data_IF_963520741241
#
_entry.id   IF_963520741241
#
_cell.length_a   1.000
_cell.length_b   1.000
_cell.length_c   1.000
_cell.angle_alpha   90.00
_cell.angle_beta   90.00
_cell.angle_gamma   90.00
#
_symmetry.space_group_name_H-M   'P 1'
#
loop_
_entity.id
_entity.type
_entity.pdbx_description
1 polymer ?
#
# COMPACT_ATOMS: atom_id res chain seq x y z
N UNK A 1 37.39 27.07 -39.20
CA UNK A 1 36.98 25.84 -38.71
C UNK A 1 35.83 26.13 -37.49
N UNK A 2 34.85 25.02 -37.96
CA UNK A 2 33.58 24.99 -37.32
C UNK A 2 33.70 24.94 -35.60
N UNK A 3 32.95 25.45 -35.16
CA UNK A 3 32.62 25.47 -33.73
C UNK A 3 31.46 25.09 -33.63
N UNK A 4 31.07 23.93 -33.50
CA UNK A 4 29.56 23.37 -33.09
C UNK A 4 29.24 23.44 -31.78
N UNK A 5 28.23 24.08 -31.28
CA UNK A 5 27.26 24.46 -30.39
C UNK A 5 27.26 22.97 -29.84
N UNK A 6 27.22 22.97 -28.22
CA UNK A 6 26.83 21.77 -27.63
C UNK A 6 25.41 21.37 -27.74
N UNK A 7 24.88 20.22 -28.03
CA UNK A 7 23.24 19.67 -27.70
C UNK A 7 22.42 20.45 -27.05
N UNK A 8 21.11 21.32 -27.32
CA UNK A 8 20.21 21.25 -26.05
C UNK A 8 20.11 20.03 -25.00
N UNK A 9 20.92 20.40 -23.52
CA UNK A 9 20.40 19.71 -22.20
C UNK A 9 18.89 19.35 -21.98
N UNK A 10 18.83 17.95 -21.97
CA UNK A 10 17.23 17.72 -21.51
C UNK A 10 16.91 18.44 -20.46
N UNK A 11 16.11 19.12 -20.76
CA UNK A 11 15.17 20.07 -19.33
C UNK A 11 14.57 19.15 -18.77
N UNK A 12 15.20 18.89 -17.19
CA UNK A 12 13.92 17.96 -16.76
C UNK A 12 12.28 18.64 -16.18
N UNK A 13 11.26 18.03 -16.81
CA UNK A 13 10.28 18.42 -16.61
C UNK A 13 9.71 18.26 -15.05
N UNK A 14 9.47 19.33 -14.75
CA UNK A 14 8.54 19.75 -13.71
C UNK A 14 9.14 19.91 -12.35
N UNK A 15 10.02 19.92 -11.97
CA UNK A 15 10.48 20.39 -10.37
C UNK A 15 10.10 20.96 -9.48
N UNK A 16 9.45 22.32 -9.96
CA UNK A 16 9.15 23.80 -9.21
C UNK A 16 7.66 23.44 -8.97
N UNK A 17 6.91 22.67 -8.74
CA UNK A 17 5.34 22.48 -9.01
C UNK A 17 4.89 21.16 -7.84
N UNK A 18 3.70 21.82 -6.86
CA UNK A 18 3.05 20.88 -6.14
C UNK A 18 2.52 19.52 -6.79
N UNK A 19 2.57 18.24 -6.22
CA UNK A 19 2.27 16.89 -7.11
C UNK A 19 0.69 17.61 -7.44
N UNK A 20 0.12 16.95 -8.49
CA UNK A 20 -0.49 17.20 -9.13
C UNK A 20 -1.62 15.83 -8.62
N UNK A 21 -2.20 15.57 -7.87
CA UNK A 21 -2.83 14.35 -7.28
C UNK A 21 -4.40 14.67 -7.26
N UNK A 22 -5.19 13.56 -7.84
CA UNK A 22 -6.56 13.58 -8.24
C UNK A 22 -7.07 11.89 -7.57
N UNK A 23 -8.33 12.09 -6.40
CA UNK A 23 -8.54 10.84 -5.81
C UNK A 23 -10.12 10.69 -6.36
N UNK A 24 -10.40 9.29 -6.71
CA UNK A 24 -11.76 8.67 -6.97
C UNK A 24 -12.12 7.52 -5.92
N UNK A 25 -12.77 7.71 -4.92
CA UNK A 25 -13.67 6.61 -4.37
C UNK A 25 -14.86 5.57 -5.47
N UNK A 26 -13.60 4.88 -5.31
CA UNK A 26 -14.41 3.13 -6.44
C UNK A 26 -15.48 2.21 -5.38
N UNK A 27 -16.72 2.02 -5.59
CA UNK A 27 -17.05 1.48 -4.98
C UNK A 27 -16.47 -0.48 -5.06
N UNK A 28 -16.43 -1.03 -4.27
CA UNK A 28 -15.63 -2.66 -4.59
C UNK A 28 -16.25 -3.36 -3.18
N UNK A 29 -16.17 -4.95 -3.57
CA UNK A 29 -16.56 -5.67 -2.55
C UNK A 29 -15.18 -5.85 -1.76
N UNK A 30 -15.42 -5.21 -0.68
CA UNK A 30 -13.98 -4.70 0.72
C UNK A 30 -14.48 -5.15 1.82
N UNK A 31 -13.33 -5.59 2.75
CA UNK A 31 -13.77 -5.53 4.28
C UNK A 31 -13.68 -3.76 5.10
N UNK A 32 -13.08 -3.34 4.07
CA UNK A 32 -12.79 -1.42 4.27
C UNK A 32 -14.44 -1.01 4.65
N UNK A 33 -14.53 -0.25 5.97
CA UNK A 33 -15.43 0.11 6.71
C UNK A 33 -16.06 1.06 5.22
N UNK A 34 -15.91 1.78 4.51
CA UNK A 34 -16.65 2.61 3.51
C UNK A 34 -16.88 1.37 2.12
N UNK A 35 -16.30 0.18 2.20
CA UNK A 35 -17.08 -0.43 1.00
C UNK A 35 -16.50 0.41 -0.67
N UNK A 36 -15.51 1.15 -0.20
CA UNK A 36 -14.74 1.39 -1.71
C UNK A 36 -12.96 1.78 -1.42
N UNK A 37 -12.22 1.23 -2.55
CA UNK A 37 -10.93 1.39 -2.45
C UNK A 37 -10.83 2.89 -3.20
N UNK A 38 -10.24 3.82 -2.96
CA UNK A 38 -9.20 5.01 -3.58
C UNK A 38 -8.35 4.89 -4.84
N UNK A 39 -8.80 5.00 -6.04
CA UNK A 39 -7.78 4.95 -7.31
C UNK A 39 -7.48 6.56 -7.27
N UNK A 40 -5.69 6.66 -7.55
CA UNK A 40 -5.40 7.79 -7.64
C UNK A 40 -5.04 8.13 -8.60
N UNK A 41 -4.76 9.28 -9.25
CA UNK A 41 -4.16 10.09 -10.60
C UNK A 41 -3.35 10.73 -9.84
N UNK A 42 -1.95 10.33 -9.91
CA UNK A 42 -0.30 10.59 -9.03
C UNK A 42 0.42 11.21 -10.21
N UNK A 43 0.83 12.56 -10.72
CA UNK A 43 1.51 12.79 -11.66
C UNK A 43 2.16 11.63 -13.08
N UNK A 44 1.06 11.56 -13.51
CA UNK A 44 0.56 10.47 -14.53
C UNK A 44 0.91 8.97 -14.45
N UNK A 45 0.69 8.71 -13.11
CA UNK A 45 0.68 7.49 -12.35
C UNK A 45 -0.76 7.18 -11.84
N UNK A 46 -1.91 6.35 -12.46
CA UNK A 46 -2.83 5.80 -12.11
C UNK A 46 -2.67 4.06 -11.04
N UNK A 47 -2.75 4.72 -9.52
CA UNK A 47 -2.72 3.93 -8.61
C UNK A 47 -3.96 3.25 -8.11
N UNK A 48 -4.21 2.03 -8.03
CA UNK A 48 -5.17 1.33 -7.33
C UNK A 48 -6.39 1.37 -8.17
N UNK A 49 -6.49 1.03 -9.80
CA UNK A 49 -7.96 1.12 -10.43
C UNK A 49 -8.99 -0.27 -9.69
N UNK A 50 -9.03 -0.32 -8.62
CA UNK A 50 -10.04 -1.23 -8.22
C UNK A 50 -10.87 -1.76 -8.89
N UNK A 51 -11.79 -0.74 -9.40
CA UNK A 51 -13.14 -1.06 -10.78
C UNK A 51 -12.72 -0.19 -11.80
N UNK A 52 -13.65 -0.28 -12.44
CA UNK A 52 -14.16 0.90 -13.29
C UNK A 52 -15.01 1.37 -13.39
N UNK A 53 -15.26 2.69 -13.41
CA UNK A 53 -15.83 3.49 -12.69
C UNK A 53 -16.43 5.11 -13.63
N UNK A 54 -17.69 5.52 -13.84
CA UNK A 54 -17.80 6.59 -14.72
C UNK A 54 -16.97 7.71 -13.97
N UNK A 55 -16.96 8.18 -12.52
CA UNK A 55 -15.99 9.00 -12.04
C UNK A 55 -14.74 8.57 -11.94
N UNK A 56 -13.73 7.39 -12.28
CA UNK A 56 -13.21 7.38 -12.63
C UNK A 56 -12.24 7.84 -14.25
N UNK A 57 -13.18 7.10 -15.01
CA UNK A 57 -13.63 7.26 -16.59
C UNK A 57 -13.24 8.86 -16.59
N UNK A 58 -14.46 9.75 -15.78
CA UNK A 58 -14.03 11.00 -16.23
C UNK A 58 -12.83 11.95 -15.60
N UNK A 59 -12.33 11.89 -14.59
CA UNK A 59 -11.22 11.90 -13.50
C UNK A 59 -9.72 12.14 -14.93
N UNK A 60 -9.74 10.50 -15.31
CA UNK A 60 -8.94 10.25 -16.52
C UNK A 60 -9.00 11.25 -17.74
N UNK A 61 -10.22 11.31 -18.26
CA UNK A 61 -10.49 12.25 -19.85
C UNK A 61 -10.31 13.77 -19.39
N UNK A 62 -10.37 14.03 -18.16
CA UNK A 62 -10.45 15.76 -17.69
C UNK A 62 -8.71 15.94 -17.50
N UNK A 63 -8.18 15.33 -16.36
CA UNK A 63 -6.43 15.05 -17.45
C UNK A 63 -5.66 15.49 -18.50
N UNK A 64 -6.29 13.97 -19.38
CA UNK A 64 -5.93 14.26 -20.63
C UNK A 64 -6.60 15.50 -21.86
N UNK A 65 -7.60 16.42 -21.03
CA UNK A 65 -7.92 17.27 -21.77
C UNK A 65 -7.18 18.39 -21.64
N UNK A 66 -6.09 18.53 -20.29
CA UNK A 66 -5.59 19.82 -20.12
C UNK A 66 -3.90 19.96 -20.43
N UNK A 67 -3.40 18.74 -21.37
CA UNK A 67 -2.78 18.74 -22.02
C UNK A 67 -2.66 17.71 -23.24
N UNK A 68 -3.34 18.71 -24.26
CA UNK A 68 -3.71 17.33 -25.55
C UNK A 68 -2.49 16.73 -26.44
N UNK A 69 -0.83 17.17 -25.45
CA UNK A 69 0.32 16.23 -26.14
C UNK A 69 0.92 15.49 -25.13
N UNK A 70 0.32 15.12 -24.24
CA UNK A 70 0.88 14.23 -22.67
C UNK A 70 -0.37 13.63 -22.69
N UNK A 71 0.13 12.03 -22.15
CA UNK A 71 -1.01 11.04 -22.08
C UNK A 71 -1.71 10.85 -20.50
N UNK A 72 -2.76 11.30 -20.47
CA UNK A 72 -3.69 11.60 -19.53
C UNK A 72 -3.04 10.78 -18.22
N UNK A 73 -2.80 9.31 -18.84
CA UNK A 73 -1.98 8.19 -17.79
C UNK A 73 -1.10 7.57 -18.45
N UNK A 74 -0.11 7.63 -17.79
CA UNK A 74 1.39 7.43 -18.50
C UNK A 74 1.72 6.07 -18.05
N UNK A 75 1.14 5.68 -16.90
CA UNK A 75 1.43 3.86 -16.31
C UNK A 75 0.40 3.84 -15.10
N UNK A 76 0.45 2.72 -14.97
CA UNK A 76 -1.04 2.55 -14.02
C UNK A 76 0.16 0.81 -13.31
N UNK A 77 -0.07 1.57 -11.85
CA UNK A 77 0.49 0.31 -10.70
C UNK A 77 -0.42 0.35 -9.85
N UNK A 78 -0.35 -0.85 -8.69
CA UNK A 78 -0.82 -1.22 -7.95
C UNK A 78 -0.39 -1.25 -6.30
N UNK A 79 -0.81 -0.61 -5.22
CA UNK A 79 -0.04 -0.77 -4.02
C UNK A 79 0.56 -2.23 -3.75
N UNK A 80 -0.40 -3.01 -4.05
CA UNK A 80 -0.17 -4.58 -3.67
C UNK A 80 -1.59 -5.86 -4.77
N UNK A 81 -1.36 -6.88 -4.78
CA UNK A 81 -2.19 -7.69 -5.66
C UNK A 81 -3.44 -8.31 -4.82
N UNK A 82 -4.31 -7.50 -3.79
CA UNK A 82 -5.52 -7.68 -3.26
C UNK A 82 -6.58 -7.38 -4.12
N UNK A 83 -7.76 -8.24 -4.21
CA UNK A 83 -8.63 -7.95 -5.01
C UNK A 83 -9.28 -6.66 -5.02
N UNK A 84 -9.45 -5.87 -4.41
CA UNK A 84 -10.60 -4.46 -4.05
C UNK A 84 -8.88 -3.56 -4.37
N UNK A 85 -7.87 -3.74 -5.09
CA UNK A 85 -7.26 -2.92 -5.73
C UNK A 85 -6.82 -2.82 -7.38
N UNK A 86 -6.63 -4.20 -7.73
CA UNK A 86 -6.48 -4.33 -9.20
C UNK A 86 -7.14 -4.91 -10.04
N UNK A 87 -8.75 -4.65 -9.24
CA UNK A 87 -9.99 -5.32 -10.69
C UNK A 87 -10.43 -4.88 -12.12
N UNK A 88 -9.54 -3.25 -11.89
CA UNK A 88 -10.02 -2.94 -13.20
C UNK A 88 -8.41 -2.56 -13.97
N UNK A 89 -7.61 -3.04 -13.88
CA UNK A 89 -5.81 -2.63 -14.47
C UNK A 89 -6.18 -2.87 -15.62
N UNK A 90 -6.65 -4.33 -16.01
CA UNK A 90 -6.77 -4.64 -17.71
C UNK A 90 -7.32 -3.42 -18.35
N UNK A 91 -8.79 -3.06 -17.55
CA UNK A 91 -9.69 -2.23 -18.57
C UNK A 91 -9.71 -0.49 -18.49
N UNK A 92 -8.28 -0.51 -17.22
CA UNK A 92 -7.81 1.01 -17.73
C UNK A 92 -6.60 0.68 -18.77
N UNK A 93 -5.84 0.03 -18.96
CA UNK A 93 -4.50 -0.11 -19.97
C UNK A 93 -5.23 -0.40 -20.81
N UNK A 94 -6.25 -0.69 -21.36
CA UNK A 94 -7.02 -0.70 -22.49
C UNK A 94 -7.42 0.20 -22.95
N UNK A 95 -7.46 0.77 -21.85
CA UNK A 95 -8.55 2.37 -22.64
C UNK A 95 -7.31 3.44 -22.74
N UNK A 96 -6.25 3.34 -22.10
CA UNK A 96 -5.47 4.34 -21.36
C UNK A 96 -3.89 4.00 -22.67
N UNK A 97 -3.88 2.86 -22.91
CA UNK A 97 -2.57 2.41 -23.68
C UNK A 97 -1.10 2.68 -23.04
N UNK A 98 -1.57 2.81 -21.55
CA UNK A 98 -0.16 3.22 -20.36
C UNK A 98 0.22 1.83 -19.70
N UNK A 99 1.53 2.22 -19.92
CA UNK A 99 2.23 0.75 -19.47
C UNK A 99 1.87 0.81 -17.72
N UNK A 100 1.84 -0.77 -17.85
CA UNK A 100 1.21 -1.63 -17.00
C UNK A 100 2.40 -2.14 -16.01
N UNK A 101 2.75 -1.53 -14.83
CA UNK A 101 4.02 -1.63 -14.36
C UNK A 101 3.48 -2.54 -12.64
N UNK A 102 4.29 -3.70 -12.09
CA UNK A 102 4.34 -5.02 -11.46
C UNK A 102 5.58 -4.32 -10.33
N UNK A 103 5.38 -5.28 -8.75
CA UNK A 103 6.23 -4.50 -8.30
C UNK A 103 7.60 -5.73 -8.94
N UNK A 104 8.98 -5.44 -9.06
CA UNK A 104 10.06 -6.56 -9.26
C UNK A 104 9.97 -7.68 -8.38
N UNK A 105 9.90 -8.84 -8.55
CA UNK A 105 9.81 -10.33 -7.79
C UNK A 105 8.28 -10.75 -7.48
N UNK A 106 7.87 -10.02 -8.22
CA UNK A 106 6.01 -9.81 -7.76
C UNK A 106 5.63 -9.88 -9.19
N UNK A 107 5.66 -10.11 -10.26
CA UNK A 107 5.06 -10.22 -11.09
C UNK A 107 4.09 -11.44 -11.77
N UNK A 108 4.16 -12.56 -10.98
CA UNK A 108 3.51 -13.75 -11.25
C UNK A 108 2.25 -13.45 -10.64
N UNK A 109 2.44 -12.94 -9.12
CA UNK A 109 1.47 -12.84 -8.18
C UNK A 109 0.56 -11.65 -8.72
N UNK A 110 0.73 -10.43 -9.20
CA UNK A 110 0.11 -9.09 -9.78
C UNK A 110 -0.46 -10.10 -10.86
N UNK A 111 0.06 -10.78 -11.96
CA UNK A 111 -0.77 -11.60 -13.01
C UNK A 111 -1.39 -12.37 -12.92
N UNK A 112 -1.72 -13.04 -11.80
CA UNK A 112 -2.82 -13.79 -11.17
C UNK A 112 -3.81 -13.40 -10.41
N UNK A 113 -3.46 -11.96 -10.00
CA UNK A 113 -4.94 -10.99 -9.74
C UNK A 113 -5.12 -10.07 -10.51
N UNK A 114 -4.71 -9.21 -11.65
CA UNK A 114 -4.93 -8.41 -12.30
C UNK A 114 -5.37 -9.26 -13.54
N UNK A 115 -5.18 -10.41 -13.55
CA UNK A 115 -5.46 -11.41 -14.95
C UNK A 115 -4.78 -10.65 -16.20
N UNK A 116 -3.76 -9.86 -15.91
CA UNK A 116 -2.75 -9.28 -17.21
C UNK A 116 -1.64 -9.33 -16.52
N UNK A 117 -0.57 -9.94 -17.32
CA UNK A 117 0.87 -9.67 -17.49
C UNK A 117 1.38 -8.62 -17.26
N UNK A 118 1.77 -7.92 -16.36
CA UNK A 118 2.64 -6.20 -16.46
C UNK A 118 3.78 -5.99 -17.83
N UNK A 119 3.53 -5.50 -18.47
CA UNK A 119 4.57 -4.90 -19.47
C UNK A 119 6.11 -4.56 -18.57
N UNK A 120 6.42 -4.20 -17.57
CA UNK A 120 7.09 -4.00 -17.06
C UNK A 120 7.19 -3.76 -15.61
N UNK A 121 8.33 -4.35 -14.43
CA UNK A 121 8.62 -4.56 -12.88
C UNK A 121 9.56 -3.79 -13.21
N UNK A 122 9.25 -2.47 -11.18
CA UNK A 122 9.81 -1.63 -10.99
C UNK A 122 10.19 -2.37 -9.49
N UNK A 123 11.83 -1.95 -9.31
CA UNK A 123 12.30 -1.78 -7.64
C UNK A 123 12.00 -1.18 -6.94
N UNK A 124 11.88 -1.33 -5.34
CA UNK A 124 11.59 -0.10 -4.53
C UNK A 124 12.82 1.10 -4.94
N UNK A 125 12.24 2.28 -4.38
CA UNK A 125 13.80 3.58 -5.03
C UNK A 125 13.68 3.86 -6.46
N UNK A 126 13.40 3.00 -7.29
CA UNK A 126 13.05 3.63 -8.58
C UNK A 126 11.86 4.01 -9.08
N UNK A 127 12.15 4.85 -10.38
CA UNK A 127 10.44 5.80 -11.09
C UNK A 127 9.99 4.59 -11.37
N UNK A 128 8.21 5.01 -11.68
CA UNK A 128 7.36 4.02 -12.29
C UNK A 128 7.48 4.43 -13.98
N UNK A 129 7.58 3.94 -14.81
CA UNK A 129 7.63 3.95 -16.31
C UNK A 129 8.58 5.62 -16.17
N UNK A 130 7.91 6.14 -17.40
CA UNK A 130 8.33 7.28 -17.31
C UNK A 130 7.76 8.58 -16.83
N UNK A 131 7.20 8.29 -15.70
CA UNK A 131 6.41 8.83 -14.88
C UNK A 131 7.17 10.00 -14.06
N UNK A 132 6.38 11.07 -12.91
CA UNK A 132 7.62 11.77 -11.73
C UNK A 132 7.40 11.11 -10.54
N UNK A 133 7.30 9.77 -10.52
CA UNK A 133 6.30 9.25 -9.06
C UNK A 133 7.30 8.32 -8.69
N UNK A 134 8.13 7.87 -7.88
CA UNK A 134 8.97 6.54 -6.93
C UNK A 134 8.28 6.04 -5.98
N UNK A 135 8.95 4.45 -6.01
CA UNK A 135 8.77 3.02 -5.64
C UNK A 135 8.88 3.29 -4.22
N UNK A 136 8.15 2.99 -2.63
CA UNK A 136 8.71 3.01 -1.83
C UNK A 136 8.27 1.69 -0.87
N UNK A 137 9.53 1.01 -1.34
CA UNK A 137 9.53 -0.18 -0.13
C UNK A 137 8.94 -0.23 0.90
N UNK A 138 7.22 -0.93 1.00
CA UNK A 138 6.36 -0.93 2.30
C UNK A 138 5.98 -1.99 2.27
N UNK A 139 6.93 -3.35 2.61
CA UNK A 139 6.26 -4.54 2.62
C UNK A 139 5.47 -4.60 4.46
N UNK A 140 4.50 -5.86 4.07
CA UNK A 140 4.15 -6.31 5.79
C UNK A 140 2.90 -6.33 5.78
N UNK A 141 1.54 -5.94 5.41
CA UNK A 141 0.35 -5.90 4.43
C UNK A 141 0.39 -7.05 3.93
N UNK A 142 1.00 -7.01 2.74
CA UNK A 142 1.24 -8.24 1.56
C UNK A 142 2.36 -8.27 1.68
N UNK A 143 2.85 -9.27 0.70
CA UNK A 143 4.28 -9.48 0.22
C UNK A 143 4.98 -8.89 -0.63
N UNK A 144 3.80 -8.44 -1.69
CA UNK A 144 4.41 -7.48 -2.57
C UNK A 144 3.80 -6.04 -2.36
N UNK A 145 3.37 -5.39 -1.27
CA UNK A 145 3.40 -3.69 -0.94
C UNK A 145 4.37 -3.11 -1.27
N UNK A 146 4.00 -1.85 -1.67
CA UNK A 146 4.79 -0.69 -2.15
C UNK A 146 3.61 0.26 -2.14
N UNK A 147 4.33 1.68 -1.79
CA UNK A 147 3.75 2.67 -1.74
C UNK A 147 4.44 3.68 -2.95
N UNK A 148 4.06 4.52 -3.05
CA UNK A 148 4.20 5.49 -4.45
C UNK A 148 4.70 7.46 -4.10
N UNK A 149 5.77 7.53 -4.34
CA UNK A 149 5.80 9.07 -3.87
C UNK A 149 5.67 9.74 -4.56
N UNK A 150 5.32 10.79 -4.70
CA UNK A 150 5.37 12.38 -5.85
C UNK A 150 5.74 13.39 -5.12
N UNK A 151 6.89 14.12 -5.65
CA UNK A 151 7.77 14.60 -4.95
C UNK A 151 8.55 14.22 -4.06
N UNK A 152 9.11 15.03 -3.29
CA UNK A 152 10.63 14.62 -2.86
C UNK A 152 10.07 15.95 -0.97
N UNK A 153 10.05 14.81 -0.20
CA UNK A 153 10.27 15.26 1.36
C UNK A 153 11.34 16.41 1.57
N UNK A 154 10.75 17.24 2.48
CA UNK A 154 11.54 18.87 2.60
C UNK A 154 11.85 19.91 1.48
N UNK A 155 12.09 19.38 0.22
CA UNK A 155 11.84 19.56 -0.89
C UNK A 155 11.00 21.46 -1.24
N UNK A 156 11.06 22.40 -0.28
CA UNK A 156 11.01 23.57 -0.87
C UNK A 156 10.92 24.14 -2.46
N UNK A 157 10.06 24.62 -2.82
CA UNK A 157 8.32 24.99 -2.23
C UNK A 157 6.99 23.60 -2.24
N UNK A 158 7.48 23.08 -2.98
CA UNK A 158 7.08 21.63 -3.64
C UNK A 158 6.81 20.45 -2.00
N UNK A 159 5.39 20.28 -2.13
CA UNK A 159 4.97 19.21 -1.39
C UNK A 159 5.14 17.81 -1.89
N UNK A 160 5.60 17.17 -0.71
CA UNK A 160 5.63 15.65 -0.91
C UNK A 160 4.26 14.58 -0.24
N UNK A 161 3.77 13.78 -1.34
CA UNK A 161 2.80 12.70 -1.09
C UNK A 161 3.11 11.26 -0.85
N UNK A 162 2.71 10.71 -0.24
CA UNK A 162 2.63 9.30 -0.61
C UNK A 162 1.49 8.62 -0.62
N UNK A 163 1.45 8.19 -1.77
CA UNK A 163 -0.24 6.90 -1.81
C UNK A 163 0.64 6.07 -1.00
N UNK A 164 -0.16 5.58 0.05
CA UNK A 164 0.44 4.44 0.99
C UNK A 164 -0.57 3.40 1.10
N UNK A 165 -1.51 3.24 0.02
CA UNK A 165 -2.41 1.84 0.02
C UNK A 165 -2.67 1.73 1.39
N UNK A 166 -2.77 0.16 1.77
CA UNK A 166 -2.52 -0.55 3.03
C UNK A 166 -1.82 -0.47 3.61
N UNK A 167 -0.94 0.25 3.79
CA UNK A 167 0.24 0.58 5.11
C UNK A 167 -0.76 1.27 6.08
N UNK A 168 -1.36 2.57 5.47
CA UNK A 168 -1.55 3.69 6.63
C UNK A 168 -3.40 3.93 6.39
N UNK A 169 -4.47 4.34 7.27
CA UNK A 169 -5.18 4.94 7.48
C UNK A 169 -5.84 5.86 8.54
N UNK A 170 -6.65 6.77 7.94
CA UNK A 170 -6.55 7.57 9.04
C UNK A 170 -7.50 7.67 10.53
N UNK A 171 -8.60 6.73 9.91
CA UNK A 171 -9.26 5.46 11.52
C UNK A 171 -9.33 4.48 11.85
N UNK A 172 -8.60 3.93 12.76
CA UNK A 172 -8.81 2.30 12.91
C UNK A 172 -7.45 2.09 12.89
N UNK A 173 -7.55 0.41 11.79
CA UNK A 173 -6.08 0.13 12.18
C UNK A 173 -5.92 -0.36 10.21
N UNK A 174 -5.51 -1.10 9.38
CA UNK A 174 -5.17 -1.76 8.44
C UNK A 174 -5.18 -3.10 8.91
N UNK A 175 -5.61 -4.17 8.15
CA UNK A 175 -5.22 -5.51 8.69
C UNK A 175 -3.51 -6.07 8.38
N UNK A 176 -2.81 -6.27 9.16
CA UNK A 176 -1.74 -7.58 8.75
C UNK A 176 -1.93 -8.98 9.40
N UNK A 177 -2.41 -9.69 8.39
CA UNK A 177 -2.62 -11.10 8.65
C UNK A 177 -2.08 -12.03 7.79
N UNK A 178 -1.60 -13.09 8.55
CA UNK A 178 -0.78 -14.41 8.14
C UNK A 178 -2.03 -14.54 7.01
N UNK A 179 -1.11 -15.83 6.13
CA UNK A 179 0.04 -15.95 5.72
C UNK A 179 0.96 -14.83 5.13
N UNK A 180 -0.25 -13.69 4.57
CA UNK A 180 0.54 -12.78 3.53
C UNK A 180 1.37 -11.73 4.64
N UNK A 181 0.73 -11.54 5.60
CA UNK A 181 1.18 -10.45 6.87
C UNK A 181 2.85 -10.89 7.30
N UNK A 182 3.28 -9.69 7.33
CA UNK A 182 4.46 -10.03 7.93
C UNK A 182 4.51 -8.46 9.40
N UNK A 183 4.18 -8.74 10.48
CA UNK A 183 4.45 -7.32 11.31
C UNK A 183 5.29 -7.02 11.71
N UNK A 184 6.79 -7.78 11.35
CA UNK A 184 7.93 -7.54 11.85
C UNK A 184 8.04 -5.81 10.48
N UNK A 185 7.65 -6.71 9.41
CA UNK A 185 8.35 -5.68 7.92
C UNK A 185 6.98 -5.13 8.22
N UNK A 186 6.14 -4.73 8.56
CA UNK A 186 5.26 -3.49 8.43
C UNK A 186 5.33 -2.63 9.60
N UNK A 187 5.69 -2.84 10.96
CA UNK A 187 6.45 -1.75 11.36
C UNK A 187 7.49 -1.61 11.33
N UNK A 188 8.48 -2.09 10.76
CA UNK A 188 9.71 -1.36 9.97
C UNK A 188 9.21 -0.31 8.66
N UNK A 189 7.97 -0.81 7.86
CA UNK A 189 7.60 0.19 7.01
C UNK A 189 7.28 1.22 7.08
N UNK A 190 6.19 1.07 8.76
CA UNK A 190 6.05 2.29 9.30
C UNK A 190 6.69 3.31 9.61
N UNK A 191 7.94 2.96 10.46
CA UNK A 191 9.05 3.70 10.98
C UNK A 191 9.81 4.32 10.13
N UNK A 192 10.10 3.77 8.45
CA UNK A 192 10.68 4.02 7.54
C UNK A 192 10.01 5.46 6.66
N UNK A 193 8.31 5.15 6.73
CA UNK A 193 7.69 6.59 5.96
C UNK A 193 7.36 7.83 7.31
N UNK A 194 7.24 7.19 8.30
CA UNK A 194 7.31 8.26 9.00
C UNK A 194 8.78 9.46 9.32
N UNK A 195 9.40 8.78 9.61
CA UNK A 195 11.09 9.36 9.23
C UNK A 195 11.80 9.81 8.23
N UNK A 196 10.70 9.11 6.94
CA UNK A 196 10.95 9.95 5.62
C UNK A 196 9.79 11.58 5.74
N UNK A 197 9.28 11.89 6.67
CA UNK A 197 8.65 13.45 6.60
C UNK A 197 7.78 13.95 5.37
N UNK A 198 7.20 12.82 4.91
CA UNK A 198 6.27 13.53 3.49
C UNK A 198 5.13 13.97 4.61
N UNK A 199 4.52 14.91 3.81
CA UNK A 199 3.23 16.20 4.27
C UNK A 199 2.40 15.39 3.59
N UNK A 200 1.77 14.83 3.47
CA UNK A 200 0.28 13.96 3.36
C UNK A 200 0.71 12.77 2.81
N UNK A 201 -0.12 11.46 3.36
CA UNK A 201 -0.33 10.13 2.93
C UNK A 201 -1.99 10.22 2.40
N UNK A 202 -1.77 9.44 1.06
CA UNK A 202 -3.02 9.33 0.53
C UNK A 202 -3.22 7.57 0.48
N UNK A 203 -3.94 6.98 1.42
CA UNK A 203 -4.40 5.73 1.69
C UNK A 203 -5.70 4.97 0.87
N UNK A 204 -5.23 3.52 0.80
CA UNK A 204 -6.13 2.58 0.14
C UNK A 204 -7.40 3.20 0.56
N UNK A 205 -8.09 3.40 1.74
CA UNK A 205 -9.18 3.84 1.95
C UNK A 205 -9.48 4.33 3.27
N UNK A 206 -10.34 5.23 2.81
CA UNK A 206 -10.91 6.28 3.96
C UNK A 206 -10.35 7.82 3.19
N UNK A 207 -10.53 8.80 4.47
CA UNK A 207 -9.80 10.52 3.84
C UNK A 207 -7.92 10.00 3.89
N UNK A 208 -7.73 11.37 3.29
CA UNK A 208 -6.02 11.55 3.37
C UNK A 208 -5.83 11.95 4.90
N UNK A 209 -4.46 11.92 4.67
CA UNK A 209 -3.63 11.86 6.10
C UNK A 209 -3.00 12.79 6.08
N UNK A 210 -3.25 13.73 6.79
CA UNK A 210 -2.73 14.97 6.81
C UNK A 210 -1.66 15.43 8.15
N UNK A 211 -1.65 14.32 8.86
CA UNK A 211 -0.35 14.45 9.85
C UNK A 211 -0.21 12.80 10.27
N UNK A 212 0.80 12.05 9.00
CA UNK A 212 1.80 11.29 8.50
C UNK A 212 2.49 10.61 10.38
N UNK A 213 3.36 11.72 10.66
CA UNK A 213 3.67 11.26 11.56
C UNK A 213 3.10 10.68 12.70
N UNK A 214 2.54 11.81 13.26
CA UNK A 214 1.16 11.01 14.12
C UNK A 214 0.25 9.98 14.19
N UNK A 215 -0.15 9.70 12.69
CA UNK A 215 -0.44 8.50 12.48
C UNK A 215 0.25 7.00 12.18
N UNK A 216 1.18 7.11 11.97
CA UNK A 216 2.25 5.87 11.91
C UNK A 216 2.55 5.64 13.62
N UNK A 217 2.31 6.91 14.49
CA UNK A 217 2.85 6.35 15.80
C UNK A 217 1.98 5.89 16.04
N UNK A 218 0.13 6.12 16.08
CA UNK A 218 -0.48 5.42 16.69
C UNK A 218 -1.12 4.32 15.54
N UNK A 219 -0.27 3.58 14.46
CA UNK A 219 -0.61 2.22 14.10
C UNK A 219 0.73 1.73 14.96
N UNK A 220 1.51 2.22 14.88
CA UNK A 220 2.55 1.35 15.73
C UNK A 220 2.38 1.02 17.14
N UNK A 221 1.90 1.82 17.87
CA UNK A 221 1.68 1.96 19.35
C UNK A 221 0.53 0.81 19.52
N UNK A 222 -0.87 0.92 18.71
CA UNK A 222 -1.72 -0.30 18.11
C UNK A 222 -1.04 -1.96 18.32
N UNK A 223 -0.26 -1.89 17.61
CA UNK A 223 0.07 -3.45 17.18
C UNK A 223 1.05 -3.37 18.34
N UNK A 224 2.08 -2.33 18.99
CA UNK A 224 2.07 -2.90 20.29
C UNK A 224 1.58 -3.42 21.49
N UNK A 225 0.24 -2.48 21.36
CA UNK A 225 -0.79 -2.68 22.27
C UNK A 225 -1.18 -4.17 22.31
N UNK A 226 -1.66 -4.33 20.78
CA UNK A 226 -1.85 -6.02 20.24
C UNK A 226 -1.18 -6.85 20.57
N UNK A 227 0.15 -6.85 20.71
CA UNK A 227 1.11 -7.41 21.08
C UNK A 227 1.21 -7.88 22.36
N UNK A 228 1.29 -7.02 23.47
CA UNK A 228 1.34 -6.86 24.72
C UNK A 228 0.23 -7.76 25.23
N UNK A 229 -1.03 -7.54 24.61
CA UNK A 229 -2.29 -8.26 25.08
C UNK A 229 -2.02 -9.81 24.28
N UNK A 230 -1.73 -10.64 23.35
CA UNK A 230 -0.68 -11.94 22.43
C UNK A 230 -0.07 -12.25 23.50
N UNK A 231 0.87 -11.66 24.42
CA UNK A 231 2.22 -12.43 25.25
C UNK A 231 1.39 -12.35 26.48
N UNK A 232 0.62 -11.54 26.83
CA UNK A 232 -0.25 -11.87 28.15
C UNK A 232 -1.11 -13.18 27.95
N UNK A 233 -1.93 -13.07 27.26
CA UNK A 233 -2.93 -14.25 27.01
C UNK A 233 -1.83 -15.94 27.24
N UNK A 234 -0.83 -16.11 26.05
CA UNK A 234 -0.24 -16.69 26.25
C UNK A 234 0.45 -17.30 27.66
N UNK A 235 0.96 -16.11 28.23
CA UNK A 235 1.90 -16.39 29.78
C UNK A 235 0.50 -16.78 30.43
N UNK A 236 -0.39 -15.81 30.66
CA UNK A 236 -1.58 -16.82 31.11
C UNK A 236 -2.41 -18.26 30.50
N UNK A 237 -1.44 -18.85 29.76
CA UNK A 237 -1.95 -20.31 29.73
C UNK A 237 -2.59 -20.80 28.77
N UNK A 238 -2.87 -19.38 27.81
CA UNK A 238 -3.76 -19.57 26.53
C UNK A 238 -3.17 -20.86 25.83
N UNK A 239 -3.97 -22.26 25.40
CA UNK A 239 -3.34 -23.35 25.47
C UNK A 239 -3.36 -23.26 23.43
N UNK A 240 -4.35 -22.41 22.47
CA UNK A 240 -4.49 -22.44 21.32
C UNK A 240 -4.67 -21.44 20.51
N UNK A 241 -4.84 -20.90 19.70
CA UNK A 241 -4.65 -19.70 18.57
C UNK A 241 -6.30 -19.31 19.40
N UNK A 242 -7.53 -19.79 19.53
CA UNK A 242 -8.42 -18.85 19.63
C UNK A 242 -8.49 -18.41 21.72
N UNK A 243 -7.88 -19.21 22.05
CA UNK A 243 -7.88 -18.72 23.70
C UNK A 243 -6.98 -17.71 23.43
N UNK A 244 -5.76 -17.48 22.62
CA UNK A 244 -5.34 -16.45 22.24
C UNK A 244 -6.01 -14.68 21.83
N UNK A 245 -6.55 -15.29 20.59
CA UNK A 245 -7.49 -14.06 20.63
C UNK A 245 -8.63 -13.65 21.48
N UNK A 246 -8.80 -14.73 21.92
CA UNK A 246 -10.11 -14.35 23.38
C UNK A 246 -9.50 -13.56 24.02
N UNK A 247 -8.25 -13.91 24.48
CA UNK A 247 -7.34 -12.85 25.21
C UNK A 247 -7.10 -11.60 25.07
N UNK A 248 -6.55 -11.82 23.64
CA UNK A 248 -6.19 -10.23 22.90
C UNK A 248 -6.65 -9.22 22.45
N UNK A 249 -8.16 -9.73 22.21
CA UNK A 249 -9.26 -8.97 22.25
C UNK A 249 -10.48 -8.73 23.02
N UNK A 250 -10.76 -7.37 23.63
CA UNK A 250 -11.24 -6.90 24.56
C UNK A 250 -12.79 -6.88 24.06
N UNK A 251 -12.87 -6.54 22.62
CA UNK A 251 -14.14 -6.55 22.09
C UNK A 251 -15.25 -7.09 21.17
N UNK A 252 -16.11 -7.07 21.18
CA UNK A 252 -17.11 -7.85 20.63
C UNK A 252 -16.09 -8.35 18.97
N UNK A 253 -15.95 -9.41 18.47
CA UNK A 253 -15.17 -9.77 17.57
C UNK A 253 -16.58 -10.42 16.28
N UNK A 254 -17.71 -10.13 16.44
CA UNK A 254 -18.68 -10.30 15.64
C UNK A 254 -18.38 -10.31 14.35
N UNK A 255 -18.40 -10.39 13.16
CA UNK A 255 -18.09 -10.66 11.28
C UNK A 255 -16.99 -10.45 11.44
N UNK A 256 -15.70 -10.35 12.47
CA UNK A 256 -14.50 -10.17 11.88
C UNK A 256 -13.35 -11.24 12.96
N UNK A 257 -13.98 -12.07 12.83
CA UNK A 257 -13.12 -12.87 14.00
C UNK A 257 -12.11 -14.01 13.55
N UNK A 258 -11.92 -14.01 11.59
CA UNK A 258 -11.25 -14.88 11.42
C UNK A 258 -9.91 -13.94 11.15
N UNK A 259 -10.30 -12.97 10.43
CA UNK A 259 -9.02 -11.42 10.59
C UNK A 259 -8.61 -11.14 11.48
N UNK A 260 -9.46 -11.51 12.75
CA UNK A 260 -8.58 -11.40 14.18
C UNK A 260 -7.51 -12.55 14.21
N UNK A 261 -8.35 -13.60 13.75
CA UNK A 261 -7.23 -15.03 14.72
C UNK A 261 -5.62 -14.74 13.07
N UNK A 262 -6.41 -14.28 12.21
CA UNK A 262 -4.79 -14.14 10.99
C UNK A 262 -4.47 -13.41 11.45
N UNK A 263 -4.75 -12.04 12.22
CA UNK A 263 -4.08 -11.18 12.85
C UNK A 263 -3.29 -11.28 13.94
N UNK A 264 -3.70 -12.37 14.94
CA UNK A 264 -3.06 -12.69 15.76
C UNK A 264 -1.83 -13.74 15.47
N UNK A 265 -2.07 -14.91 14.85
CA UNK A 265 -1.01 -15.63 14.14
C UNK A 265 -0.17 -15.12 13.51
N UNK A 266 -0.02 -13.63 12.88
CA UNK A 266 1.07 -13.19 12.36
C UNK A 266 1.70 -12.35 13.48
N UNK A 267 1.30 -11.66 14.67
CA UNK A 267 2.17 -11.76 16.03
C UNK A 267 2.85 -12.96 16.64
N UNK A 268 1.65 -14.15 16.74
CA UNK A 268 2.60 -15.28 17.21
C UNK A 268 4.16 -14.99 16.42
N UNK A 269 3.71 -15.17 15.17
CA UNK A 269 5.05 -16.14 14.16
C UNK A 269 6.13 -15.06 14.26
N UNK A 270 5.46 -13.19 14.49
CA UNK A 270 6.66 -12.17 14.96
C UNK A 270 7.52 -12.77 15.97
N UNK A 271 6.71 -12.87 17.10
CA UNK A 271 6.80 -13.21 18.24
C UNK A 271 7.93 -14.64 18.61
N UNK A 272 7.38 -15.26 18.00
CA UNK A 272 8.42 -16.75 17.89
C UNK A 272 9.93 -16.51 17.32
N UNK A 273 9.70 -15.42 16.34
CA UNK A 273 10.80 -15.25 15.35
C UNK A 273 11.66 -14.24 15.99
N UNK A 274 11.38 -13.62 16.81
CA UNK A 274 11.82 -12.71 17.85
C UNK A 274 12.68 -13.44 19.18
N UNK A 275 12.07 -15.02 19.10
CA UNK A 275 12.41 -15.64 20.76
C UNK A 275 11.68 -15.66 22.05
N UNK A 276 10.78 -14.58 21.63
CA UNK A 276 9.55 -13.81 22.93
C UNK A 276 8.29 -14.62 23.02
N UNK A 277 8.28 -15.77 22.36
CA UNK A 277 7.22 -16.92 22.89
C UNK A 277 7.84 -18.15 21.98
N UNK A 278 7.66 -19.50 22.63
CA UNK A 278 8.43 -20.77 22.67
C UNK A 278 7.92 -21.39 21.15
N UNK A 279 9.22 -21.61 20.62
CA UNK A 279 8.99 -22.46 19.24
C UNK A 279 7.48 -23.39 18.88
N UNK A 280 7.50 -23.81 19.91
CA UNK A 280 6.33 -25.07 20.04
C UNK A 280 5.12 -24.62 19.51
N UNK A 281 4.50 -22.92 19.20
CA UNK A 281 3.80 -22.16 18.84
C UNK A 281 3.55 -22.07 17.10
N UNK A 282 5.15 -22.91 16.22
CA UNK A 282 4.93 -22.87 14.84
C UNK A 282 4.23 -23.71 14.52
N UNK A 283 3.96 -25.11 15.39
CA UNK A 283 3.27 -26.69 15.32
C UNK A 283 1.79 -26.10 15.36
N UNK A 284 0.88 -25.28 16.46
CA UNK A 284 -0.03 -24.81 16.74
C UNK A 284 -0.42 -23.84 15.56
N UNK A 285 0.20 -23.16 15.08
CA UNK A 285 -0.06 -22.29 14.01
C UNK A 285 -0.46 -23.19 12.51
N UNK A 286 0.08 -24.12 12.35
CA UNK A 286 0.19 -24.67 11.07
C UNK A 286 -0.70 -25.71 11.23
N UNK A 287 -1.15 -25.97 12.52
CA UNK A 287 -2.50 -27.18 13.00
C UNK A 287 -3.75 -26.17 12.65
N UNK A 288 -3.55 -25.28 12.37
CA UNK A 288 -5.21 -24.22 12.29
C UNK A 288 -4.46 -23.19 10.79
N UNK A 289 -3.48 -23.79 9.89
CA UNK A 289 -3.31 -23.44 8.39
C UNK A 289 -3.10 -22.19 7.95
N UNK A 290 -1.95 -21.88 9.08
CA UNK A 290 -0.80 -20.86 9.22
C UNK A 290 0.54 -21.39 9.15
N UNK A 291 0.73 -21.70 8.01
CA UNK A 291 2.09 -22.33 7.62
C UNK A 291 3.26 -21.17 7.04
#
# INVERSE_FOLDING_TARGET
>A
MSGADPPPGDSPRGDDADPAVTRVEVPVDTRAPDGTTNAYLLDGLLVDPAARTDALDAAIAERGSADAAAPAVEAIAVTHAHPDHVGAVADYAALTDATVVAREGHADRFAAAAGIDPDETVAPGETVGDTAVRVVDTPGHAPDHVAFAAGTPGAEPTRAALCCGDLAVAAGSVAVAAPEGDLTAYLASLERVRDAGYDRFLPGHGPAIDDPAATCDRLIEHRLARERGVIAAIDGGAADLDAVVDGAYEKDLSGVRDLARATVAAHVEKLVGEGRVEGAWRARLAERGFD
#
